data_IF_619144434108
#
_entry.id   IF_619144434108
#
_cell.length_a   1.000
_cell.length_b   1.000
_cell.length_c   1.000
_cell.angle_alpha   90.00
_cell.angle_beta   90.00
_cell.angle_gamma   90.00
#
_symmetry.space_group_name_H-M   'P 1'
#
loop_
_entity.id
_entity.type
_entity.pdbx_description
1 polymer ?
#
# COMPACT_ATOMS: atom_id res chain seq x y z
N UNK A 1 1.08 -19.90 -21.62
CA UNK A 1 0.32 -19.11 -21.42
C UNK A 1 -0.74 -19.38 -20.01
N UNK A 2 -0.32 -19.01 -18.94
CA UNK A 2 -1.71 -19.71 -17.96
C UNK A 2 -2.67 -18.83 -17.59
N UNK A 3 -3.92 -18.93 -18.04
CA UNK A 3 -4.67 -18.03 -17.24
C UNK A 3 -5.04 -18.05 -15.69
N UNK A 4 -5.12 -16.72 -15.20
CA UNK A 4 -5.65 -16.93 -13.77
C UNK A 4 -7.21 -17.01 -13.44
N UNK A 5 -7.47 -17.15 -12.34
CA UNK A 5 -8.58 -17.11 -11.90
C UNK A 5 -8.90 -15.45 -11.76
N UNK A 6 -10.51 -15.32 -11.96
CA UNK A 6 -10.15 -13.61 -11.81
C UNK A 6 -10.14 -13.34 -10.29
N UNK A 7 -10.28 -12.35 -9.96
CA UNK A 7 -10.13 -11.61 -8.27
C UNK A 7 -11.51 -12.11 -7.30
N UNK A 8 -12.48 -11.56 -8.54
CA UNK A 8 -13.73 -12.64 -7.50
C UNK A 8 -13.97 -14.29 -6.75
N UNK A 9 -13.14 -14.64 -7.61
CA UNK A 9 -13.05 -15.80 -7.69
C UNK A 9 -12.26 -16.32 -6.07
N UNK A 10 -11.21 -15.51 -6.36
CA UNK A 10 -10.25 -15.63 -4.92
C UNK A 10 -10.53 -15.00 -3.60
N UNK A 11 -11.71 -14.03 -4.00
CA UNK A 11 -12.27 -13.56 -2.79
C UNK A 11 -13.65 -13.89 -2.53
N UNK A 12 -14.28 -14.66 -3.26
CA UNK A 12 -15.09 -15.68 -2.88
C UNK A 12 -14.65 -16.75 -1.75
N UNK A 13 -13.20 -17.68 -1.81
CA UNK A 13 -13.08 -18.45 -1.03
C UNK A 13 -12.32 -18.08 0.08
N UNK A 14 -12.14 -16.57 0.28
CA UNK A 14 -12.05 -15.96 1.68
C UNK A 14 -12.37 -14.33 1.62
N UNK A 15 -13.94 -14.90 1.94
CA UNK A 15 -14.82 -13.49 2.18
C UNK A 15 -14.24 -12.61 3.59
N UNK A 16 -14.04 -11.34 2.89
CA UNK A 16 -14.13 -10.64 4.87
C UNK A 16 -15.48 -9.71 4.85
N UNK A 17 -16.60 -9.45 4.40
CA UNK A 17 -17.59 -8.72 4.47
C UNK A 17 -18.70 -9.29 5.50
N UNK A 18 -18.77 -8.18 6.59
CA UNK A 18 -19.75 -8.24 7.66
C UNK A 18 -18.81 -8.76 9.10
N UNK A 19 -17.45 -9.95 8.68
CA UNK A 19 -16.23 -9.79 9.24
C UNK A 19 -15.54 -8.72 10.27
N UNK A 20 -14.97 -9.16 11.23
CA UNK A 20 -13.63 -8.75 12.73
C UNK A 20 -12.22 -7.53 11.16
N UNK A 21 -12.18 -8.49 10.31
CA UNK A 21 -11.12 -8.44 9.54
C UNK A 21 -11.58 -7.11 8.89
N UNK A 22 -12.89 -6.55 7.76
CA UNK A 22 -13.27 -5.92 7.15
C UNK A 22 -13.63 -5.09 8.27
N UNK A 23 -14.05 -4.75 9.63
CA UNK A 23 -14.42 -3.42 10.48
C UNK A 23 -13.02 -3.14 10.91
N UNK A 24 -11.93 -4.25 10.92
CA UNK A 24 -10.53 -3.19 11.34
C UNK A 24 -9.60 -2.60 10.35
N UNK A 25 -9.93 -2.84 9.30
CA UNK A 25 -9.57 -2.60 7.83
C UNK A 25 -10.23 -0.71 7.86
N UNK A 26 -11.78 -0.89 7.40
CA UNK A 26 -12.04 0.50 7.46
C UNK A 26 -12.05 1.19 8.91
N UNK A 27 -12.10 0.97 10.21
CA UNK A 27 -11.29 1.64 11.04
C UNK A 27 -10.14 2.09 11.06
N UNK A 28 -9.56 1.55 10.80
CA UNK A 28 -7.91 1.64 10.74
C UNK A 28 -7.67 3.01 9.37
N UNK A 29 -8.51 2.54 8.41
CA UNK A 29 -8.39 3.54 7.22
C UNK A 29 -9.13 5.12 7.30
N UNK A 30 -10.32 4.83 8.25
CA UNK A 30 -10.38 6.56 9.25
C UNK A 30 -9.42 6.78 9.75
N UNK A 31 -8.67 5.86 10.97
CA UNK A 31 -7.65 6.85 11.70
C UNK A 31 -6.70 7.15 10.77
N UNK A 32 -6.29 6.89 9.76
CA UNK A 32 -5.24 7.03 9.12
C UNK A 32 -5.32 8.65 8.69
N UNK A 33 -6.51 8.58 8.09
CA UNK A 33 -7.60 9.79 7.69
C UNK A 33 -7.27 10.63 8.31
N UNK A 34 -7.60 10.32 9.44
CA UNK A 34 -8.10 11.61 10.87
C UNK A 34 -6.77 12.54 10.90
N UNK A 35 -5.50 11.51 11.60
CA UNK A 35 -3.92 11.57 11.26
C UNK A 35 -4.03 12.20 10.25
N UNK A 36 -4.20 12.24 9.40
CA UNK A 36 -3.30 13.13 7.88
C UNK A 36 -4.07 14.04 8.02
N UNK A 37 -5.45 14.34 7.98
CA UNK A 37 -6.15 15.69 8.23
C UNK A 37 -6.17 16.40 9.63
N UNK A 38 -5.23 16.18 10.76
CA UNK A 38 -5.16 16.92 11.79
C UNK A 38 -6.12 16.74 12.51
N UNK A 39 -6.87 15.21 12.49
CA UNK A 39 -8.27 15.39 13.24
C UNK A 39 -7.82 14.63 14.73
N UNK A 40 -6.50 13.95 14.59
CA UNK A 40 -6.22 12.59 15.71
C UNK A 40 -4.61 13.20 15.34
N UNK A 41 -4.28 13.28 16.50
CA UNK A 41 -2.92 14.09 16.81
C UNK A 41 -1.94 12.69 17.26
N UNK A 42 -1.86 11.55 17.16
CA UNK A 42 -1.39 10.11 17.05
C UNK A 42 -0.40 9.68 16.62
N UNK A 43 1.09 9.79 16.18
CA UNK A 43 1.71 8.65 14.96
C UNK A 43 1.45 7.87 14.67
N UNK A 44 1.19 8.08 12.89
CA UNK A 44 1.24 6.67 12.24
C UNK A 44 2.76 6.32 11.84
N UNK A 45 2.61 4.90 12.30
CA UNK A 45 4.09 3.78 12.27
C UNK A 45 3.83 2.75 11.28
N UNK A 46 4.43 2.79 10.21
CA UNK A 46 4.21 1.76 8.80
C UNK A 46 6.12 1.11 9.27
N UNK A 47 5.73 0.02 10.37
CA UNK A 47 6.97 -0.85 10.24
C UNK A 47 6.79 -2.47 10.38
N UNK A 48 7.39 -3.08 9.40
CA UNK A 48 7.43 -4.38 9.54
C UNK A 48 9.19 -4.92 8.20
N UNK A 49 8.73 -6.01 8.05
CA UNK A 49 10.11 -6.87 6.75
C UNK A 49 10.05 -6.03 5.77
N UNK A 50 11.73 -5.94 4.92
CA UNK A 50 11.47 -5.32 3.77
C UNK A 50 10.53 -6.32 2.61
N UNK A 51 10.43 -7.36 3.12
CA UNK A 51 9.50 -8.03 1.80
C UNK A 51 9.25 -9.92 2.25
N UNK A 52 7.85 -10.01 2.38
CA UNK A 52 7.32 -11.01 3.06
C UNK A 52 7.99 -12.18 1.88
N UNK A 53 8.64 -13.07 2.40
CA UNK A 53 9.41 -14.19 1.67
C UNK A 53 9.09 -15.70 2.52
N UNK A 54 8.12 -15.76 3.52
CA UNK A 54 7.91 -16.79 4.77
C UNK A 54 6.62 -16.26 5.20
N UNK A 55 5.84 -16.78 5.17
CA UNK A 55 4.38 -16.82 6.00
C UNK A 55 4.58 -16.68 7.42
N UNK A 56 5.24 -17.88 7.60
CA UNK A 56 5.22 -17.98 9.24
C UNK A 56 6.31 -17.29 9.83
N UNK A 57 6.94 -16.68 9.49
CA UNK A 57 8.03 -15.64 9.71
C UNK A 57 7.23 -14.05 9.78
N UNK A 58 6.74 -13.86 8.87
CA UNK A 58 5.49 -12.62 8.93
C UNK A 58 4.47 -12.90 9.99
N UNK A 59 3.99 -14.29 10.15
CA UNK A 59 2.86 -14.29 11.52
C UNK A 59 3.47 -14.12 12.87
N UNK A 60 4.90 -14.39 13.07
CA UNK A 60 5.44 -14.43 14.26
C UNK A 60 5.64 -12.82 14.34
N UNK A 61 6.12 -12.28 13.64
CA UNK A 61 6.47 -11.13 13.76
C UNK A 61 5.09 -9.84 13.56
N UNK A 62 3.76 -10.49 12.90
CA UNK A 62 2.84 -9.35 13.63
C UNK A 62 2.12 -9.97 14.91
N UNK A 63 2.31 -10.88 15.43
CA UNK A 63 1.80 -11.48 16.83
C UNK A 63 2.90 -10.52 17.82
N UNK A 64 3.92 -10.24 17.70
CA UNK A 64 5.15 -9.80 18.06
C UNK A 64 4.79 -8.26 18.52
N UNK A 65 4.27 -7.90 17.16
CA UNK A 65 4.00 -6.41 16.83
C UNK A 65 2.67 -6.10 17.26
N UNK A 66 2.07 -6.72 17.47
CA UNK A 66 0.44 -6.63 17.98
C UNK A 66 0.51 -6.52 19.34
N UNK A 67 1.55 -6.82 19.95
CA UNK A 67 1.81 -6.48 21.45
C UNK A 67 1.82 -4.90 21.50
N UNK A 68 2.93 -4.33 20.90
CA UNK A 68 3.58 -2.87 20.56
C UNK A 68 2.31 -2.18 20.31
N UNK A 69 1.60 -2.69 19.09
CA UNK A 69 0.20 -1.61 18.93
C UNK A 69 -0.73 -1.58 20.01
N UNK A 70 -0.47 -2.34 20.77
CA UNK A 70 -1.54 -2.81 21.99
C UNK A 70 -1.05 -1.64 22.94
N UNK A 71 -0.19 -1.57 23.28
CA UNK A 71 0.51 -1.00 24.66
C UNK A 71 0.77 0.76 24.11
N UNK A 72 1.37 0.71 23.07
CA UNK A 72 0.84 2.17 22.37
C UNK A 72 -0.25 2.43 21.41
N UNK A 73 -1.47 2.17 21.67
CA UNK A 73 -2.79 2.51 20.94
C UNK A 73 -2.89 3.76 21.19
N UNK A 74 -2.66 4.57 22.73
CA UNK A 74 -2.54 5.74 22.82
C UNK A 74 -2.44 7.25 21.95
N UNK A 75 -0.84 6.35 21.57
CA UNK A 75 0.05 7.54 21.11
C UNK A 75 0.24 7.19 19.67
N UNK A 76 0.24 6.28 19.18
CA UNK A 76 0.91 5.32 17.84
C UNK A 76 -0.70 4.74 17.03
N UNK A 77 -1.05 5.07 15.96
CA UNK A 77 -1.78 3.93 15.23
C UNK A 77 -0.48 3.39 14.18
N UNK A 78 -0.28 1.76 14.78
CA UNK A 78 0.59 1.28 14.02
C UNK A 78 -0.02 -0.07 13.19
N UNK A 79 0.44 0.01 11.80
CA UNK A 79 0.49 -0.53 10.86
C UNK A 79 1.45 -1.23 10.71
N UNK A 80 1.73 -2.91 10.13
CA UNK A 80 2.21 -3.80 9.63
C UNK A 80 2.89 -3.44 8.30
N UNK A 81 3.76 -3.38 8.07
CA UNK A 81 4.56 -3.40 6.60
C UNK A 81 4.32 -4.90 6.31
N UNK A 82 3.34 -4.92 4.95
CA UNK A 82 3.45 -6.37 4.18
C UNK A 82 3.49 -6.63 2.55
N UNK A 83 4.93 -6.29 2.54
CA UNK A 83 4.96 -6.30 1.24
C UNK A 83 5.50 -7.36 0.47
N UNK A 84 4.57 -8.08 -0.92
CA UNK A 84 4.75 -9.12 -1.56
C UNK A 84 5.82 -9.03 -2.75
N UNK A 85 6.00 -7.69 -3.24
CA UNK A 85 6.34 -7.41 -4.68
C UNK A 85 7.84 -6.41 -4.06
N UNK A 86 8.66 -6.84 -5.27
CA UNK A 86 10.23 -6.02 -5.23
C UNK A 86 10.53 -5.52 -6.14
N UNK A 87 10.58 -4.43 -6.65
CA UNK A 87 10.79 -3.37 -8.10
C UNK A 87 12.63 -3.97 -7.86
N UNK A 88 12.98 -4.15 -9.26
CA UNK A 88 13.98 -4.75 -10.14
C UNK A 88 14.76 -3.77 -10.95
N UNK A 89 15.77 -3.44 -10.84
CA UNK A 89 16.45 -2.95 -11.54
C UNK A 89 16.58 -3.37 -12.88
N UNK A 90 17.27 -4.65 -12.82
CA UNK A 90 17.21 -5.51 -13.62
C UNK A 90 16.71 -6.65 -13.52
N UNK A 91 17.43 -8.16 -12.84
CA UNK A 91 16.69 -9.53 -12.57
C UNK A 91 16.98 -9.66 -11.06
N UNK A 92 16.27 -10.44 -10.67
CA UNK A 92 16.35 -11.05 -9.11
C UNK A 92 14.74 -11.24 -9.12
N UNK A 93 14.47 -12.15 -7.54
CA UNK A 93 13.85 -12.35 -7.48
C UNK A 93 12.41 -11.49 -6.87
N UNK A 94 11.28 -11.20 -7.40
CA UNK A 94 10.47 -10.60 -8.13
C UNK A 94 9.19 -10.25 -6.88
N UNK A 95 9.37 -11.07 -5.36
CA UNK A 95 8.74 -11.23 -4.13
C UNK A 95 7.57 -12.43 -4.33
N UNK A 96 6.77 -12.36 -3.35
CA UNK A 96 5.89 -13.67 -2.95
C UNK A 96 5.03 -13.63 -4.18
N UNK A 97 4.18 -12.66 -4.25
CA UNK A 97 3.41 -13.38 -5.37
C UNK A 97 3.67 -13.73 -6.47
N UNK A 98 5.15 -13.25 -7.06
CA UNK A 98 5.23 -13.70 -8.50
C UNK A 98 6.34 -15.09 -8.48
N UNK A 99 6.91 -15.01 -7.13
CA UNK A 99 7.42 -16.69 -7.11
C UNK A 99 8.03 -16.84 -5.40
N UNK A 100 6.56 -17.35 -5.52
CA UNK A 100 6.53 -18.00 -4.06
C UNK A 100 7.30 -19.09 -3.25
N UNK A 101 7.97 -19.46 -3.80
CA UNK A 101 8.39 -20.96 -3.52
C UNK A 101 9.98 -20.48 -4.19
N UNK A 102 10.91 -19.45 -4.53
CA UNK A 102 12.17 -19.04 -4.48
C UNK A 102 12.82 -20.14 -5.56
N UNK A 103 12.27 -20.58 -6.66
CA UNK A 103 12.53 -21.53 -7.20
C UNK A 103 12.42 -21.61 -8.55
N UNK A 104 11.92 -20.18 -8.97
CA UNK A 104 11.86 -19.73 -10.17
C UNK A 104 10.42 -20.50 -11.00
N UNK A 105 9.68 -20.71 -10.45
CA UNK A 105 8.25 -21.71 -10.94
C UNK A 105 7.65 -20.68 -11.12
N UNK A 106 7.55 -19.56 -10.86
CA UNK A 106 6.60 -18.32 -11.14
C UNK A 106 5.47 -18.73 -11.08
N UNK A 107 5.08 -19.77 -9.72
CA UNK A 107 3.35 -20.12 -9.83
C UNK A 107 2.70 -18.71 -9.06
N UNK A 108 2.34 -17.71 -9.66
CA UNK A 108 1.69 -16.79 -9.19
C UNK A 108 0.21 -16.59 -8.83
N UNK A 109 -0.84 -17.26 -9.46
CA UNK A 109 -1.99 -18.25 -9.13
C UNK A 109 -1.97 -18.47 -7.49
N UNK A 110 -0.62 -19.52 -6.64
CA UNK A 110 -1.06 -20.04 -5.53
C UNK A 110 0.04 -18.44 -4.63
N UNK A 111 0.57 -17.27 -5.54
CA UNK A 111 1.42 -16.58 -4.67
C UNK A 111 0.58 -15.64 -4.11
N UNK A 112 -0.47 -15.30 -5.14
CA UNK A 112 -1.76 -14.30 -4.86
C UNK A 112 -2.65 -15.29 -3.68
N UNK A 113 -2.83 -15.96 -4.04
CA UNK A 113 -3.31 -17.40 -2.65
C UNK A 113 -2.79 -17.15 -1.36
N UNK A 114 -1.57 -17.12 -1.61
CA UNK A 114 -0.86 -16.99 -0.33
C UNK A 114 -0.82 -15.67 0.09
N UNK A 115 -0.70 -14.64 -0.63
CA UNK A 115 -0.72 -13.53 -0.51
C UNK A 115 -1.85 -12.80 0.41
N UNK A 116 -3.20 -13.10 -0.50
CA UNK A 116 -4.38 -12.67 0.33
C UNK A 116 -4.74 -13.61 1.34
N UNK A 117 -4.41 -15.15 1.73
CA UNK A 117 -4.55 -15.74 3.32
C UNK A 117 -3.77 -15.02 4.38
N UNK A 118 -2.38 -14.51 3.70
CA UNK A 118 -1.77 -14.09 5.03
C UNK A 118 -2.22 -12.47 5.21
N UNK A 119 -2.41 -12.09 4.81
CA UNK A 119 -3.43 -10.43 4.66
C UNK A 119 -4.33 -10.57 5.24
N UNK A 120 -5.35 -11.66 5.18
CA UNK A 120 -6.33 -11.95 6.32
C UNK A 120 -6.43 -12.79 7.67
N UNK A 121 -5.15 -13.69 8.06
CA UNK A 121 -4.72 -13.64 9.41
C UNK A 121 -4.38 -12.88 10.17
N UNK A 122 -3.09 -11.66 9.38
CA UNK A 122 -2.45 -10.69 10.34
C UNK A 122 -3.70 -10.12 10.56
N UNK A 123 -4.67 -9.64 9.70
CA UNK A 123 -5.50 -8.74 9.65
C UNK A 123 -6.91 -9.36 11.18
N UNK A 124 -6.83 -10.57 11.01
CA UNK A 124 -7.62 -11.35 12.26
C UNK A 124 -7.17 -11.37 13.03
N UNK A 125 -5.98 -10.98 13.44
CA UNK A 125 -5.05 -10.72 14.50
C UNK A 125 -5.25 -9.57 15.36
N UNK A 126 -5.60 -8.45 14.60
CA UNK A 126 -6.21 -7.60 14.95
C UNK A 126 -4.93 -6.56 14.33
N UNK A 127 -3.86 -6.61 13.80
CA UNK A 127 -2.88 -6.08 13.12
C UNK A 127 -3.09 -5.58 11.65
N UNK A 128 -3.45 -4.45 11.94
CA UNK A 128 -3.97 -4.12 10.08
C UNK A 128 -2.46 -3.85 9.21
N UNK A 129 -2.97 -4.18 7.67
CA UNK A 129 -1.71 -4.46 7.04
C UNK A 129 -1.65 -3.27 6.39
N UNK A 130 -0.19 -2.75 6.01
CA UNK A 130 0.10 -1.92 4.72
C UNK A 130 1.23 -2.53 3.51
N UNK A 131 0.83 -2.05 2.52
CA UNK A 131 1.49 -3.08 1.14
C UNK A 131 1.99 -1.65 0.06
N UNK A 132 2.86 -2.18 -0.84
CA UNK A 132 3.16 -0.99 -1.92
C UNK A 132 2.47 -2.05 -3.38
N UNK A 133 1.73 -1.11 -3.91
CA UNK A 133 1.23 -1.61 -5.21
C UNK A 133 2.52 -1.53 -6.25
N UNK A 134 2.84 -2.13 -6.62
CA UNK A 134 4.00 -2.55 -7.72
C UNK A 134 3.30 -2.78 -9.13
N UNK A 135 2.81 -3.92 -9.09
CA UNK A 135 2.09 -4.46 -10.07
C UNK A 135 0.32 -3.76 -10.29
N UNK A 136 -0.57 -3.72 -11.41
CA UNK A 136 -1.58 -3.34 -11.63
C UNK A 136 -2.73 -3.59 -11.38
N UNK A 137 -2.16 -5.28 -11.74
CA UNK A 137 -3.33 -5.87 -11.33
C UNK A 137 -3.84 -6.77 -10.16
N UNK A 138 -2.61 -6.96 -9.33
CA UNK A 138 -2.56 -7.66 -7.86
C UNK A 138 -3.37 -6.76 -6.93
N UNK A 139 -3.31 -5.29 -7.00
CA UNK A 139 -4.43 -4.72 -6.15
C UNK A 139 -5.62 -5.55 -6.39
N UNK A 140 -5.95 -5.65 -7.29
CA UNK A 140 -7.37 -6.17 -7.79
C UNK A 140 -7.86 -7.53 -6.57
N UNK A 141 -6.98 -8.17 -6.68
CA UNK A 141 -7.14 -9.67 -5.76
C UNK A 141 -6.92 -9.36 -4.04
N UNK A 142 -5.97 -8.46 -3.83
CA UNK A 142 -5.49 -7.72 -2.58
C UNK A 142 -5.82 -6.38 -1.53
N UNK A 143 -6.13 -5.63 -2.63
CA UNK A 143 -6.63 -4.11 -1.80
C UNK A 143 -7.45 -4.15 -0.91
N UNK A 144 -8.47 -5.20 -1.17
CA UNK A 144 -9.78 -5.06 0.12
C UNK A 144 -9.55 -4.90 1.24
N UNK A 145 -8.09 -5.93 1.54
CA UNK A 145 -7.26 -6.19 2.71
C UNK A 145 -6.53 -5.26 2.85
N UNK A 146 -5.90 -3.76 2.73
CA UNK A 146 -4.56 -3.32 2.74
C UNK A 146 -5.24 -1.77 3.41
N UNK A 147 -4.97 -2.04 4.49
CA UNK A 147 -5.18 -0.20 5.21
C UNK A 147 -4.60 0.68 4.88
N UNK A 148 -3.56 0.69 4.49
CA UNK A 148 -2.66 1.91 3.63
C UNK A 148 -1.38 1.24 2.44
N UNK A 149 -1.27 2.29 1.75
CA UNK A 149 -0.67 1.83 0.39
C UNK A 149 0.68 2.52 0.15
N UNK A 150 1.28 2.19 -0.36
CA UNK A 150 2.52 3.04 -1.03
C UNK A 150 2.63 2.62 -2.62
N UNK A 151 3.04 3.99 -3.49
CA UNK A 151 3.82 3.85 -4.57
C UNK A 151 5.39 3.86 -4.23
N UNK A 152 5.84 3.69 -5.21
CA UNK A 152 7.65 2.84 -5.05
C UNK A 152 8.17 4.31 -5.90
N UNK A 153 9.40 4.46 -5.60
CA UNK A 153 10.02 5.80 -6.57
C UNK A 153 10.01 5.26 -7.51
N UNK A 154 10.57 4.61 -8.26
CA UNK A 154 10.09 4.20 -9.60
C UNK A 154 9.23 3.99 -10.48
N UNK A 155 7.91 4.52 -9.52
CA UNK A 155 6.44 4.33 -10.16
C UNK A 155 5.59 5.43 -9.46
N UNK A 156 6.27 6.35 -9.26
CA UNK A 156 5.88 7.56 -8.80
C UNK A 156 5.21 8.76 -10.32
N UNK A 157 6.38 8.32 -10.76
CA UNK A 157 6.21 9.48 -12.02
C UNK A 157 5.24 8.71 -13.05
N UNK A 158 4.75 7.41 -12.89
CA UNK A 158 4.21 6.61 -13.99
C UNK A 158 2.46 7.22 -13.81
N UNK A 159 2.36 7.36 -14.84
CA UNK A 159 0.62 8.21 -14.89
C UNK A 159 -0.40 6.68 -14.43
N UNK A 160 0.04 5.27 -14.69
CA UNK A 160 -1.15 4.51 -14.44
C UNK A 160 -0.51 3.40 -12.96
N UNK A 161 -0.05 4.54 -12.53
CA UNK A 161 -0.13 3.92 -10.79
C UNK A 161 -0.76 5.62 -10.37
N UNK A 162 -0.36 6.14 -10.88
CA UNK A 162 -1.51 7.87 -10.24
C UNK A 162 -2.60 7.42 -10.77
N UNK A 163 -3.29 6.89 -11.20
CA UNK A 163 -4.41 6.41 -11.82
C UNK A 163 -4.93 5.34 -10.97
N UNK A 164 -4.39 4.33 -10.81
CA UNK A 164 -4.39 2.88 -10.07
C UNK A 164 -5.08 3.67 -8.43
N UNK A 165 -3.72 4.96 -8.20
CA UNK A 165 -4.36 5.24 -6.69
C UNK A 165 -5.32 6.31 -6.37
N UNK A 166 -5.52 6.95 -7.66
CA UNK A 166 -7.31 7.42 -7.40
C UNK A 166 -7.95 6.82 -7.01
N UNK A 167 -8.43 5.63 -7.52
CA UNK A 167 -8.94 4.35 -7.50
C UNK A 167 -9.21 3.37 -5.88
N UNK A 168 -8.39 3.52 -5.60
CA UNK A 168 -7.85 2.32 -4.02
C UNK A 168 -8.34 3.47 -2.88
N UNK A 169 -8.75 2.69 -1.81
CA UNK A 169 -9.97 2.67 -0.93
C UNK A 169 -9.02 3.32 0.20
N UNK A 170 -8.09 3.25 0.22
CA UNK A 170 -6.87 3.34 1.18
C UNK A 170 -5.92 4.55 1.35
N UNK A 171 -5.21 5.18 2.21
CA UNK A 171 -4.57 6.69 2.16
C UNK A 171 -3.77 5.45 0.97
N UNK A 172 -2.41 6.81 0.48
CA UNK A 172 -1.74 6.25 -0.52
C UNK A 172 -0.70 7.00 -0.19
N UNK A 173 0.47 6.49 0.07
CA UNK A 173 1.68 7.39 0.16
C UNK A 173 2.52 7.20 -1.08
N UNK A 174 2.90 8.13 -1.39
CA UNK A 174 4.13 8.45 -2.78
C UNK A 174 5.60 9.05 -2.66
N UNK A 175 6.13 8.07 -2.76
CA UNK A 175 8.01 8.34 -2.60
C UNK A 175 8.28 9.05 -3.69
N UNK A 176 8.85 10.32 -2.79
CA UNK A 176 9.76 10.85 -3.80
C UNK A 176 10.56 10.05 -5.06
N UNK A 177 10.98 10.70 -5.87
CA UNK A 177 12.25 10.02 -6.88
C UNK A 177 13.54 9.28 -5.77
N UNK A 178 14.14 9.04 -7.31
CA UNK A 178 14.80 8.46 -6.47
C UNK A 178 16.40 8.94 -6.26
N UNK A 179 16.59 10.09 -7.03
CA UNK A 179 17.33 11.07 -6.95
C UNK A 179 16.93 12.17 -5.93
N UNK A 180 15.78 11.87 -5.13
CA UNK A 180 15.26 12.76 -4.14
C UNK A 180 14.37 13.68 -4.36
N UNK A 181 14.03 13.77 -5.60
CA UNK A 181 13.34 14.88 -6.23
C UNK A 181 11.71 14.84 -5.34
N UNK A 182 11.34 15.33 -4.68
CA UNK A 182 9.92 15.27 -3.72
C UNK A 182 9.03 16.17 -4.84
N UNK A 183 8.95 17.19 -6.08
CA UNK A 183 8.27 17.43 -6.79
C UNK A 183 7.39 16.47 -7.60
N UNK A 184 7.84 15.52 -7.74
CA UNK A 184 7.57 14.30 -8.43
C UNK A 184 6.48 13.47 -7.68
N UNK A 185 6.30 13.13 -6.45
CA UNK A 185 5.73 12.61 -5.37
C UNK A 185 4.23 14.10 -5.26
N UNK A 186 4.66 15.42 -5.47
CA UNK A 186 3.54 16.01 -5.04
C UNK A 186 2.74 15.99 -6.43
N UNK A 187 3.22 16.18 -7.46
CA UNK A 187 2.42 16.32 -8.98
C UNK A 187 1.72 14.52 -8.61
N UNK A 188 2.03 13.87 -7.87
CA UNK A 188 1.44 12.47 -8.22
C UNK A 188 0.30 12.71 -7.09
N UNK A 189 0.12 13.58 -5.96
CA UNK A 189 -0.56 13.18 -4.87
C UNK A 189 -1.81 14.46 -5.74
N UNK A 190 -1.37 15.13 -6.87
CA UNK A 190 -2.32 16.19 -7.21
C UNK A 190 -3.59 15.45 -8.49
N UNK A 191 -2.50 13.88 -8.87
CA UNK A 191 -3.28 13.94 -9.93
C UNK A 191 -3.73 12.96 -9.69
N UNK A 192 -3.71 11.75 -8.30
CA UNK A 192 -4.58 10.82 -7.59
C UNK A 192 -5.64 11.18 -7.20
N UNK A 193 -5.44 12.57 -6.39
CA UNK A 193 -6.66 13.41 -5.74
C UNK A 193 -7.75 14.10 -6.74
N UNK A 194 -8.00 13.97 -8.18
CA UNK A 194 -8.67 14.02 -9.47
C UNK A 194 -9.58 12.57 -10.17
N UNK A 195 -10.95 12.81 -10.45
CA UNK A 195 -11.05 11.94 -11.36
C UNK A 195 -10.41 11.27 -12.69
N UNK A 196 -10.47 10.52 -12.97
CA UNK A 196 -9.73 9.52 -13.92
C UNK A 196 -10.86 8.89 -14.40
N UNK A 197 -10.22 8.24 -15.71
CA UNK A 197 -10.98 7.50 -17.10
C UNK A 197 -9.49 6.91 -17.71
N UNK A 198 -9.51 5.19 -17.12
CA UNK A 198 -8.41 4.43 -17.66
C UNK A 198 -8.93 2.90 -17.72
N UNK A 199 -7.95 2.17 -18.61
CA UNK A 199 -7.87 0.64 -18.78
C UNK A 199 -7.92 -0.13 -17.34
N UNK A 200 -8.54 -0.70 -17.09
CA UNK A 200 -8.08 -1.72 -15.63
C UNK A 200 -8.91 -3.25 -15.93
N UNK A 201 -8.31 -3.90 -15.16
CA UNK A 201 -8.91 -5.10 -15.18
C UNK A 201 -10.18 -4.94 -13.95
N UNK A 202 -11.45 -5.64 -14.09
CA UNK A 202 -12.32 -5.63 -13.17
C UNK A 202 -12.62 -6.93 -12.37
N UNK A 203 -13.06 -7.08 -11.29
CA UNK A 203 -13.21 -8.25 -10.06
C UNK A 203 -13.24 -9.38 -11.24
N UNK A 204 -14.21 -9.32 -11.79
CA UNK A 204 -15.17 -10.95 -13.05
C UNK A 204 -13.24 -10.83 -14.21
N UNK A 205 -12.44 -10.31 -14.03
CA UNK A 205 -11.28 -10.26 -14.68
C UNK A 205 -11.35 -10.17 -16.59
N UNK A 206 -12.54 -9.35 -16.56
CA UNK A 206 -13.10 -8.50 -17.98
C UNK A 206 -11.80 -7.52 -18.34
N UNK A 207 -11.27 -6.95 -19.02
CA UNK A 207 -10.64 -5.79 -19.00
C UNK A 207 -12.00 -4.49 -19.20
N UNK A 208 -11.70 -3.10 -18.59
CA UNK A 208 -13.18 -2.52 -18.61
C UNK A 208 -12.40 -1.26 -18.29
N UNK A 209 -13.23 -0.44 -19.29
CA UNK A 209 -12.80 1.19 -18.52
C UNK A 209 -13.24 1.75 -17.07
N UNK A 210 -12.23 2.19 -16.24
CA UNK A 210 -12.80 2.26 -14.96
C UNK A 210 -12.86 3.88 -14.59
N UNK A 211 -13.96 4.46 -14.03
CA UNK A 211 -13.90 5.80 -13.74
C UNK A 211 -14.12 5.88 -12.05
N UNK A 212 -12.77 6.13 -11.74
CA UNK A 212 -12.28 6.69 -9.94
C UNK A 212 -12.91 8.27 -9.57
N UNK A 213 -13.32 8.56 -8.78
CA UNK A 213 -13.23 9.37 -7.88
C UNK A 213 -12.45 10.60 -7.36
N UNK A 214 -11.27 9.69 -7.36
CA UNK A 214 -10.44 10.68 -6.91
C UNK A 214 -9.99 10.34 -5.57
N UNK A 215 -8.03 10.28 -4.78
CA UNK A 215 -8.06 9.89 -3.51
C UNK A 215 -7.44 10.84 -2.96
N UNK A 216 -8.09 11.54 -2.36
CA UNK A 216 -7.70 13.01 -1.23
C UNK A 216 -7.05 12.63 -0.11
N UNK A 217 -6.78 11.17 0.72
CA UNK A 217 -5.54 10.46 1.01
C UNK A 217 -4.55 10.01 0.63
N UNK A 218 -3.83 10.93 -0.27
CA UNK A 218 -2.85 10.57 -0.86
C UNK A 218 -1.54 11.70 -0.08
N UNK A 219 -0.58 11.56 0.37
CA UNK A 219 0.78 11.72 1.09
C UNK A 219 2.00 11.60 0.74
N UNK A 220 3.09 12.08 0.75
CA UNK A 220 4.18 12.38 0.24
C UNK A 220 5.05 10.79 1.09
N UNK A 221 6.25 10.43 0.86
CA UNK A 221 6.83 9.35 1.53
C UNK A 221 8.68 10.15 1.43
N UNK A 222 9.27 10.32 2.22
CA UNK A 222 10.42 10.86 2.34
C UNK A 222 11.59 9.58 2.34
N UNK A 223 11.67 8.99 1.14
CA UNK A 223 12.67 7.63 1.10
C UNK A 223 14.15 8.45 0.82
N UNK A 224 14.55 9.44 1.11
CA UNK A 224 15.84 9.88 0.62
C UNK A 224 16.13 10.46 -1.19
N UNK A 225 17.37 9.60 -1.04
CA UNK A 225 18.16 10.15 -2.63
C UNK A 225 19.36 9.61 -2.47
N UNK A 226 20.67 10.61 -2.99
CA UNK A 226 21.40 10.07 -3.06
C UNK A 226 22.10 10.18 -1.23
N UNK A 227 21.20 11.13 -0.65
CA UNK A 227 21.54 11.25 1.22
C UNK A 227 20.06 10.97 1.71
N UNK A 228 19.69 10.33 2.85
CA UNK A 228 18.67 10.27 3.37
C UNK A 228 17.99 11.79 4.25
N UNK A 229 16.95 11.84 3.85
CA UNK A 229 15.89 12.97 3.83
C UNK A 229 14.94 13.17 4.99
N UNK A 230 15.72 12.53 6.05
CA UNK A 230 14.27 12.36 7.20
C UNK A 230 14.42 13.54 8.30
N UNK A 231 16.03 14.48 8.26
CA UNK A 231 16.03 15.86 9.07
C UNK A 231 14.71 16.72 8.94
N UNK A 232 14.77 17.49 9.66
CA UNK A 232 13.57 18.52 9.94
C UNK A 232 13.53 19.61 8.88
N UNK A 233 15.02 19.43 8.10
CA UNK A 233 14.98 20.70 7.05
C UNK A 233 14.50 20.47 6.03
N UNK A 234 14.71 18.85 5.62
CA UNK A 234 13.93 18.42 4.51
C UNK A 234 12.42 18.27 5.13
N UNK A 235 12.22 17.51 5.78
CA UNK A 235 10.85 17.64 6.38
C UNK A 235 9.93 19.10 5.81
N UNK A 236 10.65 20.36 6.21
CA UNK A 236 10.21 21.43 6.46
C UNK A 236 9.80 22.07 4.86
N UNK A 237 11.20 21.65 3.94
CA UNK A 237 11.01 21.81 2.19
C UNK A 237 10.13 21.29 1.85
N UNK A 238 9.55 19.81 2.25
CA UNK A 238 8.50 19.58 1.92
C UNK A 238 7.05 19.65 2.14
N UNK A 239 6.92 20.25 3.37
CA UNK A 239 5.62 21.06 3.29
C UNK A 239 5.91 22.40 3.04
N UNK A 240 6.41 22.92 2.32
CA UNK A 240 7.06 24.15 1.67
C UNK A 240 6.38 23.60 0.36
N UNK A 241 6.62 23.22 0.32
CA UNK A 241 6.43 22.61 -1.33
C UNK A 241 4.88 21.86 -1.45
N UNK A 242 4.55 21.34 -0.61
CA UNK A 242 3.00 20.89 -0.49
C UNK A 242 2.08 22.48 -0.60
N UNK A 243 2.91 23.25 0.63
CA UNK A 243 1.99 24.03 1.10
C UNK A 243 1.83 24.86 -0.51
N UNK A 244 2.87 25.38 -1.40
CA UNK A 244 3.04 25.85 -2.58
C UNK A 244 1.95 25.20 -3.66
N UNK A 245 1.71 23.88 -3.35
CA UNK A 245 0.74 23.54 -4.30
C UNK A 245 -0.53 23.03 -3.82
N UNK A 246 -0.63 24.00 -2.87
CA UNK A 246 -2.39 23.77 -2.03
C UNK A 246 -2.26 22.48 -1.79
N UNK A 247 -1.81 21.61 -1.37
CA UNK A 247 -2.09 20.11 -0.61
C UNK A 247 -1.67 20.54 0.97
N UNK A 248 -2.34 19.35 1.46
CA UNK A 248 -2.15 18.88 2.67
C UNK A 248 -0.80 18.41 3.37
N UNK A 249 -0.21 19.21 4.49
CA UNK A 249 1.13 18.91 4.65
C UNK A 249 1.19 16.94 5.31
N UNK A 250 0.80 16.19 4.71
CA UNK A 250 1.16 14.53 4.96
C UNK A 250 2.20 14.30 4.47
N UNK A 251 2.93 13.67 5.46
CA UNK A 251 4.56 13.16 5.17
C UNK A 251 4.97 11.98 6.56
#
# INVERSE_FOLDING_TARGET
>A
ITVLPPPEHLIRFFPIQGTSVEKLINKTRKKIREIMHGKDDRLLVIIGPCSIHDPSAAIDYATKLLEQRKKYEGELEIVMRVYFEKPRTTVGWKGLINDPYLDESYRIDEGLRIARHLLIEINRMGMPAGSEFLDVISPQYIGDLISWGAIGARTTESQIHRELASGISAPIGFKNGTDGNIKIATDAIQAAGRPHHFLSVHKNGQVSVVETKGNKDCHVILRGGKEPNYEAKFVQAACSELAAAKLPAGL
#
